data_IF_512789790184
#
_entry.id   IF_512789790184
#
_cell.length_a   1.000
_cell.length_b   1.000
_cell.length_c   1.000
_cell.angle_alpha   90.00
_cell.angle_beta   90.00
_cell.angle_gamma   90.00
#
_symmetry.space_group_name_H-M   'P 1'
#
loop_
_entity.id
_entity.type
_entity.pdbx_description
1 polymer ?
#
# COMPACT_ATOMS: atom_id res chain seq x y z
N UNK A 1 14.38 8.30 3.61
CA UNK A 1 14.75 8.25 1.89
C UNK A 1 12.96 7.96 1.54
N UNK A 2 12.30 8.32 0.11
CA UNK A 2 10.89 8.06 0.45
C UNK A 2 11.08 7.19 -0.86
N UNK A 3 10.28 6.39 -0.47
CA UNK A 3 10.23 4.92 -1.54
C UNK A 3 9.00 4.88 -2.70
N UNK A 4 9.05 5.04 -3.81
CA UNK A 4 7.66 5.34 -4.64
C UNK A 4 7.39 3.52 -4.75
N UNK A 5 7.90 2.91 -4.47
CA UNK A 5 7.61 1.54 -4.57
C UNK A 5 8.09 0.33 -3.73
N UNK A 6 6.90 -0.51 -3.39
CA UNK A 6 7.31 -1.75 -3.01
C UNK A 6 8.29 -2.33 -2.80
N UNK A 7 8.65 -2.50 -4.33
CA UNK A 7 10.03 -3.61 -5.12
C UNK A 7 11.27 -2.59 -4.72
N UNK A 8 11.66 -1.04 -4.10
CA UNK A 8 12.53 -0.38 -3.71
C UNK A 8 12.99 -0.56 -1.96
N UNK A 9 11.68 -1.48 -1.10
CA UNK A 9 12.25 -1.79 -0.16
C UNK A 9 13.26 -2.35 0.23
N UNK A 10 14.70 -2.45 0.54
CA UNK A 10 15.65 -3.43 0.73
C UNK A 10 14.64 -4.53 1.35
N UNK A 11 14.67 -4.75 2.55
CA UNK A 11 13.51 -5.62 3.59
C UNK A 11 12.62 -6.49 3.05
N UNK A 12 11.98 -6.09 1.64
CA UNK A 12 10.96 -6.71 1.15
C UNK A 12 11.57 -7.11 0.02
N UNK A 13 12.91 -7.78 -0.19
CA UNK A 13 13.80 -8.30 -1.48
C UNK A 13 13.18 -10.07 -1.32
N UNK A 14 13.00 -10.10 -0.11
CA UNK A 14 12.97 -11.80 -0.47
C UNK A 14 11.76 -11.91 -0.37
N UNK A 15 10.52 -11.39 -0.58
CA UNK A 15 9.48 -11.74 -0.71
C UNK A 15 9.16 -11.99 -2.08
N UNK A 16 7.89 -12.43 -2.51
CA UNK A 16 7.15 -12.59 -3.67
C UNK A 16 6.51 -11.72 -3.77
N UNK A 17 5.79 -10.73 -5.25
CA UNK A 17 5.17 -9.69 -5.38
C UNK A 17 4.19 -9.49 -4.34
N UNK A 18 3.25 -10.62 -4.57
CA UNK A 18 2.14 -10.89 -3.82
C UNK A 18 1.70 -10.52 -2.74
N UNK A 19 2.90 -11.18 -1.75
CA UNK A 19 3.75 -11.44 -0.21
C UNK A 19 4.16 -9.62 -0.17
N UNK A 20 4.91 -8.97 -1.28
CA UNK A 20 4.82 -7.65 -0.56
C UNK A 20 3.69 -6.74 -0.78
N UNK A 21 2.66 -6.97 -1.10
CA UNK A 21 1.65 -6.30 -1.24
C UNK A 21 0.96 -6.56 0.69
N UNK A 22 1.17 -7.92 0.39
CA UNK A 22 0.31 -8.30 1.84
C UNK A 22 0.73 -7.38 3.10
N UNK A 23 2.18 -7.56 2.77
CA UNK A 23 3.22 -7.03 3.53
C UNK A 23 2.61 -5.21 3.91
N UNK A 24 3.31 -4.60 2.98
CA UNK A 24 2.90 -3.20 2.93
C UNK A 24 1.06 -2.82 3.38
N UNK A 25 0.19 -3.66 2.96
CA UNK A 25 -1.05 -3.57 3.56
C UNK A 25 -1.15 -3.56 4.87
N UNK A 26 -0.80 -4.20 6.01
CA UNK A 26 -0.69 -4.81 7.09
C UNK A 26 0.56 -3.86 7.89
N UNK A 27 1.43 -3.08 7.17
CA UNK A 27 2.35 -2.43 7.80
C UNK A 27 1.38 -0.91 8.12
N UNK A 28 0.63 -0.54 6.22
CA UNK A 28 0.00 0.43 6.13
C UNK A 28 -1.59 0.62 7.54
N UNK A 29 -1.96 -1.01 8.00
CA UNK A 29 -2.62 -0.72 9.21
C UNK A 29 -2.06 -0.58 10.50
N UNK A 30 -1.05 -0.76 10.82
CA UNK A 30 0.33 -0.38 12.20
C UNK A 30 0.30 0.90 12.32
N UNK A 31 -0.06 2.04 11.06
CA UNK A 31 0.68 3.38 11.30
C UNK A 31 -0.49 3.77 12.23
N UNK A 32 -0.44 4.78 13.33
CA UNK A 32 -0.84 5.36 14.47
C UNK A 32 -1.96 6.01 13.66
N UNK A 33 -2.68 6.39 13.95
CA UNK A 33 -4.11 7.06 13.82
C UNK A 33 -3.51 8.48 12.84
N UNK A 34 -2.69 9.29 14.05
CA UNK A 34 -2.67 10.59 13.56
C UNK A 34 -1.19 10.33 12.29
N UNK A 35 -0.64 9.77 12.01
CA UNK A 35 0.20 9.60 10.86
C UNK A 35 -0.95 9.54 9.32
N UNK A 36 -1.79 8.48 9.63
CA UNK A 36 -2.87 8.33 8.77
C UNK A 36 -3.88 9.29 8.57
N UNK A 37 -4.11 10.29 9.80
CA UNK A 37 -5.08 11.45 9.13
C UNK A 37 -3.89 12.91 8.94
N UNK A 38 -2.60 12.93 9.24
CA UNK A 38 -1.90 13.56 8.07
C UNK A 38 -1.36 12.98 6.30
N UNK A 39 -1.32 11.84 6.38
CA UNK A 39 -1.53 11.27 4.91
C UNK A 39 -2.69 11.93 4.04
N UNK A 40 -3.90 11.32 4.73
CA UNK A 40 -5.35 11.77 4.06
C UNK A 40 -5.29 13.69 4.38
N UNK A 41 -5.31 14.55 4.95
CA UNK A 41 -5.55 15.95 5.18
C UNK A 41 -4.04 16.23 3.99
N UNK A 42 -3.10 15.35 3.89
CA UNK A 42 -1.88 16.16 2.65
C UNK A 42 -2.95 15.54 1.14
N UNK A 43 -3.23 14.73 1.42
CA UNK A 43 -4.68 14.16 -0.08
C UNK A 43 -5.36 15.22 -0.55
N UNK A 44 -6.22 15.31 0.77
CA UNK A 44 -7.86 16.48 0.34
C UNK A 44 -6.71 17.94 0.22
N UNK A 45 -5.74 18.30 0.60
CA UNK A 45 -4.80 19.48 0.14
C UNK A 45 -4.37 19.25 -1.24
N UNK A 46 -4.04 18.76 -1.70
CA UNK A 46 -3.84 17.78 -3.07
C UNK A 46 -4.90 18.43 -3.84
N UNK A 47 -6.10 17.41 -3.29
CA UNK A 47 -7.19 17.53 -3.88
C UNK A 47 -7.98 19.01 -4.45
N UNK A 48 -7.52 19.54 -3.36
CA UNK A 48 -8.09 21.04 -3.17
C UNK A 48 -7.74 22.11 -4.43
N UNK A 49 -6.60 21.93 -4.04
CA UNK A 49 -6.01 22.73 -5.14
C UNK A 49 -5.64 22.18 -6.77
N UNK A 50 -5.85 20.92 -6.39
CA UNK A 50 -6.34 20.37 -8.31
C UNK A 50 -7.78 20.67 -8.53
N UNK A 51 -8.46 20.81 -8.00
CA UNK A 51 -9.88 21.65 -8.11
C UNK A 51 -9.55 23.16 -8.57
N UNK A 52 -8.91 23.70 -7.39
CA UNK A 52 -8.39 24.53 -7.82
C UNK A 52 -7.95 25.34 -8.84
N UNK A 53 -6.57 24.54 -9.08
CA UNK A 53 -5.94 24.87 -11.03
C UNK A 53 -7.13 24.94 -11.46
N UNK A 54 -8.11 23.93 -11.77
CA UNK A 54 -9.01 23.79 -12.92
C UNK A 54 -10.05 25.11 -13.11
N UNK A 55 -10.44 25.88 -12.03
CA UNK A 55 -10.82 26.42 -12.35
C UNK A 55 -11.06 28.09 -13.15
N UNK A 56 -9.32 28.23 -12.94
CA UNK A 56 -9.15 29.11 -13.75
C UNK A 56 -8.24 28.55 -15.48
N UNK A 57 -8.50 27.22 -15.59
CA UNK A 57 -8.49 26.58 -16.91
C UNK A 57 -9.45 27.48 -17.70
N UNK A 58 -9.67 28.16 -18.82
CA UNK A 58 -10.70 28.47 -19.85
C UNK A 58 -11.02 27.84 -20.65
N UNK A 59 -12.00 27.31 -21.37
CA UNK A 59 -12.54 26.37 -21.98
C UNK A 59 -12.77 25.34 -21.91
N UNK A 60 -14.14 24.36 -22.30
CA UNK A 60 -14.78 23.57 -22.07
C UNK A 60 -13.16 22.37 -22.25
N UNK A 61 -13.12 22.50 -23.48
CA UNK A 61 -11.95 21.15 -23.94
C UNK A 61 -10.76 21.20 -23.16
N UNK A 62 -10.00 21.94 -22.97
CA UNK A 62 -9.19 22.29 -22.03
C UNK A 62 -9.20 22.03 -20.37
N UNK A 63 -10.53 22.52 -19.86
CA UNK A 63 -10.88 21.49 -18.66
C UNK A 63 -10.93 20.34 -18.69
N UNK A 64 -11.70 19.77 -19.77
CA UNK A 64 -11.48 18.21 -19.99
C UNK A 64 -10.33 17.22 -19.61
N UNK A 65 -9.29 18.30 -20.74
CA UNK A 65 -8.19 17.28 -20.37
C UNK A 65 -6.96 17.63 -19.32
N UNK A 66 -7.72 18.95 -18.51
CA UNK A 66 -6.94 19.05 -17.57
C UNK A 66 -7.52 18.17 -16.56
N UNK A 67 -8.65 17.76 -16.29
CA UNK A 67 -9.72 16.75 -15.35
C UNK A 67 -9.48 15.55 -15.25
N UNK A 68 -8.70 14.91 -16.74
CA UNK A 68 -7.96 13.89 -17.10
C UNK A 68 -6.73 13.94 -16.60
N UNK A 69 -6.21 14.81 -16.91
CA UNK A 69 -4.08 14.75 -16.29
C UNK A 69 -4.43 14.39 -14.66
N UNK A 70 -5.56 15.39 -13.99
CA UNK A 70 -5.20 15.07 -12.89
C UNK A 70 -6.15 13.87 -12.33
N UNK A 71 -6.38 13.31 -12.79
CA UNK A 71 -7.34 11.85 -12.65
C UNK A 71 -6.59 10.45 -12.51
N UNK A 72 -5.99 10.97 -13.49
CA UNK A 72 -3.96 9.95 -13.70
C UNK A 72 -3.13 10.43 -13.15
N UNK A 73 -2.76 11.81 -12.30
CA UNK A 73 -1.69 12.55 -11.40
C UNK A 73 -2.42 12.05 -9.88
N UNK A 74 -3.76 11.97 -9.70
CA UNK A 74 -3.78 11.37 -8.80
C UNK A 74 -3.31 10.25 -8.19
N UNK A 75 -3.53 8.68 -8.59
CA UNK A 75 -2.92 7.71 -8.01
C UNK A 75 -1.14 7.90 -7.94
N UNK A 76 -0.99 8.67 -8.90
CA UNK A 76 0.77 8.64 -8.63
C UNK A 76 1.61 9.63 -7.75
N UNK A 77 0.79 11.12 -7.02
CA UNK A 77 1.29 11.13 -6.17
C UNK A 77 1.02 10.74 -4.70
N UNK A 78 -0.51 10.06 -5.06
CA UNK A 78 -1.10 9.48 -3.15
C UNK A 78 -0.01 7.93 -3.11
N UNK A 79 -0.16 7.31 -3.99
CA UNK A 79 1.08 5.93 -3.07
C UNK A 79 1.86 5.90 -3.05
N UNK A 80 3.14 6.87 -3.50
CA UNK A 80 4.51 6.96 -3.08
C UNK A 80 3.98 7.64 -1.31
N UNK A 81 3.55 8.37 -1.46
CA UNK A 81 3.09 8.95 0.04
C UNK A 81 2.77 7.73 0.78
N UNK A 82 2.22 6.92 0.82
CA UNK A 82 1.52 5.88 1.89
C UNK A 82 2.53 5.21 1.85
N UNK A 83 3.20 4.63 1.21
CA UNK A 83 4.50 3.69 0.88
C UNK A 83 5.54 4.27 1.95
N UNK A 84 5.75 5.54 1.69
CA UNK A 84 6.96 6.40 2.35
C UNK A 84 6.49 6.76 4.02
N UNK A 85 5.24 6.96 4.39
CA UNK A 85 4.61 6.54 5.65
C UNK A 85 4.26 5.10 6.29
N UNK A 86 4.52 4.29 5.80
CA UNK A 86 4.67 2.93 5.79
C UNK A 86 5.72 2.15 6.08
N UNK A 87 6.56 2.59 5.44
CA UNK A 87 8.48 2.17 5.83
C UNK A 87 8.72 1.70 6.92
N UNK A 88 8.75 2.84 8.27
CA UNK A 88 8.57 2.18 9.86
C UNK A 88 8.31 1.46 9.75
N UNK A 89 6.95 0.98 9.60
CA UNK A 89 6.45 -0.18 10.12
C UNK A 89 6.28 -1.48 9.50
N UNK A 90 7.45 -1.71 8.86
CA UNK A 90 7.43 -2.76 7.63
C UNK A 90 8.05 -4.07 8.62
N UNK A 91 9.28 -3.54 9.32
CA UNK A 91 9.69 -4.61 9.88
C UNK A 91 8.67 -5.57 11.23
N UNK A 92 7.88 -4.61 11.55
CA UNK A 92 6.65 -5.32 12.43
C UNK A 92 5.64 -6.10 11.61
N UNK A 93 5.26 -5.13 10.50
CA UNK A 93 4.36 -5.96 9.59
C UNK A 93 5.03 -7.71 8.94
N UNK A 94 6.56 -7.17 8.78
CA UNK A 94 7.03 -8.76 8.62
C UNK A 94 7.22 -9.94 9.32
N UNK A 95 7.44 -9.50 10.59
CA UNK A 95 7.58 -10.48 12.16
C UNK A 95 5.60 -10.70 12.03
N UNK A 96 5.08 -10.16 11.97
CA UNK A 96 3.85 -10.23 11.69
C UNK A 96 3.25 -11.50 10.49
N UNK A 97 3.45 -11.45 9.51
CA UNK A 97 3.31 -12.09 8.18
C UNK A 97 4.01 -13.40 8.96
N UNK A 98 5.26 -13.49 8.86
CA UNK A 98 6.13 -14.82 9.54
C UNK A 98 5.17 -15.39 10.66
N UNK A 99 4.96 -15.31 11.65
CA UNK A 99 4.22 -15.91 12.18
C UNK A 99 2.56 -16.12 12.02
N UNK A 100 2.22 -15.56 11.04
CA UNK A 100 0.76 -16.05 10.18
C UNK A 100 0.90 -16.78 9.58
N UNK A 101 2.32 -17.09 9.10
CA UNK A 101 2.72 -18.09 8.36
C UNK A 101 3.07 -19.76 8.99
N UNK A 102 4.07 -19.16 10.23
CA UNK A 102 4.07 -20.02 10.85
C UNK A 102 2.72 -21.15 11.77
N UNK A 103 1.79 -20.33 12.10
CA UNK A 103 0.46 -20.91 12.61
C UNK A 103 -0.25 -21.49 11.29
N UNK A 104 -0.13 -21.22 10.18
CA UNK A 104 -1.00 -21.87 9.09
C UNK A 104 -0.41 -23.01 8.77
N UNK A 105 0.90 -22.98 8.96
CA UNK A 105 2.21 -24.50 8.73
C UNK A 105 2.06 -25.50 9.46
N UNK A 106 1.51 -24.71 10.90
CA UNK A 106 1.23 -25.39 11.81
C UNK A 106 -0.05 -26.07 12.85
N UNK A 107 -1.10 -25.79 11.73
CA UNK A 107 -2.60 -26.06 11.80
C UNK A 107 -2.80 -27.22 11.82
N UNK A 108 -3.49 -28.54 13.27
CA UNK A 108 -2.98 -29.50 13.36
C UNK A 108 -4.25 -30.58 12.91
N UNK A 109 -4.19 -30.15 11.06
CA UNK A 109 -5.15 -31.01 10.46
C UNK A 109 -4.37 -30.97 8.88
N UNK A 110 -3.38 -30.30 8.96
CA UNK A 110 -2.55 -30.88 7.07
C UNK A 110 -2.18 -32.28 7.07
N UNK A 111 -1.51 -32.41 8.32
CA UNK A 111 -1.00 -33.95 8.23
C UNK A 111 -1.42 -34.97 8.48
N UNK A 112 -3.16 -35.26 8.72
CA UNK A 112 -3.37 -35.78 8.64
C UNK A 112 -4.40 -36.74 7.53
N UNK A 113 -4.41 -36.29 5.78
CA UNK A 113 -4.73 -36.83 4.87
C UNK A 113 -3.59 -37.76 3.99
N UNK A 114 -2.61 -37.61 4.21
CA UNK A 114 -1.57 -38.59 3.79
C UNK A 114 -1.07 -40.03 4.35
N UNK A 115 -1.85 -40.34 5.18
CA UNK A 115 -1.34 -41.44 5.92
C UNK A 115 -2.44 -42.45 5.97
N UNK A 116 -3.61 -42.67 4.90
CA UNK A 116 -4.83 -43.03 5.10
C UNK A 116 -4.55 -43.97 3.20
N UNK A 117 -3.46 -44.70 2.76
CA UNK A 117 -3.65 -45.72 1.71
C UNK A 117 -2.95 -46.91 2.01
N UNK A 118 -2.76 -47.90 3.25
CA UNK A 118 -2.32 -49.12 2.76
C UNK A 118 -3.13 -50.34 1.71
N UNK A 119 -2.97 -50.70 0.87
CA UNK A 119 -3.28 -51.65 0.13
C UNK A 119 -4.19 -51.69 -0.97
#
# INVERSE_FOLDING_TARGET
>A
MIYFSPRNIPALRSYSALERIHIVSNAAKLMPFGRKAVANVLKLILLIALFWSVLYVQGIALKLITLLAIGLLYPLVLQPITISLAVPYIPDAVREFERSQAYAKNEPGSDAEDEESPE
#
